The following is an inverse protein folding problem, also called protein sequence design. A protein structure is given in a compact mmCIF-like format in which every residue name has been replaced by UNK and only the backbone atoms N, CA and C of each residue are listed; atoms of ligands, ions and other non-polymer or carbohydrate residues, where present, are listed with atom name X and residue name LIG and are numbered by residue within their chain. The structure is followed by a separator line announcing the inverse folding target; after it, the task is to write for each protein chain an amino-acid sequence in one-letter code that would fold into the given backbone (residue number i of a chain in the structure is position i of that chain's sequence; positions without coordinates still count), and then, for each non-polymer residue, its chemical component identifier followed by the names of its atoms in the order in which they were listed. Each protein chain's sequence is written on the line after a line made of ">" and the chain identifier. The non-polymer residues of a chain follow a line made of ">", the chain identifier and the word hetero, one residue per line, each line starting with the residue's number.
data_IF_528033760591
#
_entry.id   IF_528033760591
#
_cell.length_a   1.000
_cell.length_b   1.000
_cell.length_c   1.000
_cell.angle_alpha   90.00
_cell.angle_beta   90.00
_cell.angle_gamma   90.00
#
_symmetry.space_group_name_H-M   'P 1'
#
loop_
_entity.id
_entity.type
_entity.pdbx_description
1 polymer ?
#
# COMPACT_ATOMS: atom_id res chain seq x y z
N UNK A 1 -2.80 25.68 20.48
CA UNK A 1 -3.49 24.34 20.00
C UNK A 1 -2.28 23.59 18.70
N UNK A 2 -0.98 23.06 19.54
CA UNK A 2 -0.91 22.37 18.26
C UNK A 2 -1.33 21.50 17.22
N UNK A 3 -1.12 22.40 15.72
CA UNK A 3 -1.47 21.92 14.35
C UNK A 3 -0.39 20.33 14.06
N UNK A 4 -0.63 19.63 14.62
CA UNK A 4 -0.36 18.20 14.14
C UNK A 4 -0.34 18.11 12.86
N UNK A 5 -0.01 18.58 11.85
CA UNK A 5 -0.47 18.16 10.71
C UNK A 5 0.89 16.91 10.24
N UNK A 6 0.03 16.31 10.19
CA UNK A 6 0.63 14.91 10.11
C UNK A 6 0.36 15.06 8.12
N UNK A 7 1.71 15.51 7.83
CA UNK A 7 2.69 15.14 6.48
C UNK A 7 2.89 13.91 6.61
N UNK A 8 1.78 13.02 5.79
CA UNK A 8 2.06 11.66 5.15
C UNK A 8 2.66 12.43 4.09
N UNK A 9 3.44 12.12 4.23
CA UNK A 9 5.02 11.94 3.26
C UNK A 9 4.64 10.86 2.19
N UNK A 10 3.84 10.89 1.23
CA UNK A 10 3.51 9.80 0.37
C UNK A 10 4.26 10.41 -0.77
N UNK A 11 5.37 9.18 -0.75
CA UNK A 11 6.79 9.59 -1.43
C UNK A 11 6.16 8.49 -2.17
N UNK A 12 5.42 8.76 -3.36
CA UNK A 12 4.98 7.54 -4.27
C UNK A 12 5.96 8.06 -5.49
N UNK A 13 7.25 7.49 -5.67
CA UNK A 13 7.81 6.74 -5.96
C UNK A 13 7.13 6.01 -7.30
N UNK A 14 6.45 6.14 -8.07
CA UNK A 14 6.31 5.58 -9.30
C UNK A 14 7.45 5.46 -10.23
N UNK A 15 7.74 4.42 -9.52
CA UNK A 15 8.51 3.48 -10.04
C UNK A 15 7.54 3.13 -11.19
N UNK A 16 7.54 3.52 -12.35
CA UNK A 16 7.18 2.49 -13.48
C UNK A 16 8.27 1.57 -13.76
N UNK A 17 8.73 0.77 -12.99
CA UNK A 17 9.20 -0.77 -13.55
C UNK A 17 7.96 -1.47 -14.85
N UNK A 18 8.31 -1.19 -15.47
CA UNK A 18 8.14 -1.58 -16.89
C UNK A 18 7.95 -3.36 -16.54
N UNK A 19 7.03 -4.35 -16.87
CA UNK A 19 7.04 -5.71 -16.24
C UNK A 19 7.93 -6.57 -17.48
N UNK A 20 8.95 -5.60 -18.75
CA UNK A 20 9.44 -6.12 -19.40
C UNK A 20 9.93 -7.46 -19.05
N UNK A 21 11.01 -7.58 -18.22
CA UNK A 21 11.57 -8.89 -18.19
C UNK A 21 11.21 -10.22 -17.61
N UNK A 22 10.05 -10.21 -16.75
CA UNK A 22 9.58 -10.57 -15.58
C UNK A 22 8.74 -11.74 -16.81
N UNK A 23 7.97 -11.18 -17.39
CA UNK A 23 7.04 -11.91 -18.57
C UNK A 23 7.37 -12.45 -19.70
N UNK A 24 8.43 -12.22 -20.09
CA UNK A 24 9.35 -13.24 -21.04
C UNK A 24 9.37 -14.59 -20.08
N UNK A 25 10.48 -14.91 -19.57
CA UNK A 25 10.73 -15.67 -18.74
C UNK A 25 9.80 -16.98 -18.29
N UNK A 26 8.63 -16.47 -17.75
CA UNK A 26 7.54 -17.29 -17.03
C UNK A 26 6.79 -18.01 -18.38
N UNK A 27 6.48 -16.95 -19.09
CA UNK A 27 5.91 -17.47 -20.49
C UNK A 27 6.41 -18.49 -21.34
N UNK A 28 8.05 -18.42 -21.50
CA UNK A 28 8.97 -19.50 -22.04
C UNK A 28 8.48 -21.29 -21.98
N UNK A 29 8.84 -21.91 -23.00
CA UNK A 29 8.32 -23.45 -22.53
C UNK A 29 9.69 -23.41 -21.62
N UNK A 30 9.22 -24.20 -20.70
CA UNK A 30 10.40 -24.86 -19.45
C UNK A 30 11.28 -25.71 -19.88
N UNK A 31 12.22 -25.77 -20.58
CA UNK A 31 13.18 -26.32 -21.55
C UNK A 31 13.77 -26.81 -19.90
N UNK A 32 14.19 -28.83 -20.39
CA UNK A 32 14.93 -29.52 -19.31
C UNK A 32 16.22 -29.67 -20.68
N UNK A 33 17.19 -29.74 -20.40
CA UNK A 33 18.43 -29.98 -21.07
C UNK A 33 19.26 -30.78 -20.28
N UNK A 34 19.32 -32.37 -21.00
CA UNK A 34 20.18 -33.15 -20.86
C UNK A 34 22.05 -32.92 -20.84
N UNK A 35 22.97 -33.04 -19.35
CA UNK A 35 24.05 -32.57 -20.13
C UNK A 35 24.98 -33.13 -18.75
N UNK A 36 26.34 -32.82 -18.77
CA UNK A 36 27.32 -33.44 -17.49
C UNK A 36 27.48 -32.44 -16.67
N UNK A 37 27.24 -32.04 -15.24
CA UNK A 37 27.72 -31.11 -14.19
C UNK A 37 29.03 -31.82 -12.96
N UNK A 38 29.74 -31.11 -12.87
CA UNK A 38 30.41 -31.02 -11.72
C UNK A 38 30.10 -31.29 -10.61
N UNK A 39 29.63 -32.20 -9.98
CA UNK A 39 29.34 -32.15 -8.24
C UNK A 39 30.98 -32.19 -7.71
N UNK A 40 30.77 -32.38 -6.49
CA UNK A 40 31.62 -32.79 -4.91
C UNK A 40 32.42 -34.45 -5.30
N UNK A 41 31.59 -34.99 -5.99
CA UNK A 41 31.73 -36.43 -5.77
C UNK A 41 32.25 -36.91 -7.19
N UNK A 42 32.06 -36.08 -8.48
CA UNK A 42 32.49 -36.50 -9.21
C UNK A 42 31.57 -35.50 -10.53
N UNK A 43 32.00 -35.84 -12.09
CA UNK A 43 31.03 -35.68 -13.20
C UNK A 43 29.98 -36.57 -13.30
N UNK A 44 29.08 -35.81 -13.17
CA UNK A 44 27.70 -36.62 -13.41
C UNK A 44 26.97 -36.06 -14.50
N UNK A 45 25.79 -37.39 -15.23
CA UNK A 45 24.88 -36.98 -16.04
C UNK A 45 23.87 -35.76 -15.11
N UNK A 46 23.31 -34.59 -15.74
CA UNK A 46 22.39 -33.64 -15.01
C UNK A 46 21.39 -33.33 -15.85
N UNK A 47 20.39 -32.96 -15.36
CA UNK A 47 19.13 -32.51 -15.68
C UNK A 47 19.19 -30.78 -15.50
N UNK A 48 19.55 -30.14 -15.99
CA UNK A 48 19.40 -28.62 -16.40
C UNK A 48 18.39 -27.33 -16.79
N UNK A 49 17.95 -26.59 -15.87
CA UNK A 49 17.17 -25.59 -15.91
C UNK A 49 17.54 -24.67 -15.82
N UNK A 50 17.32 -23.46 -17.03
CA UNK A 50 17.98 -22.35 -16.43
C UNK A 50 16.49 -21.01 -16.51
N UNK A 51 16.94 -20.27 -15.76
CA UNK A 51 16.22 -19.34 -14.62
C UNK A 51 16.94 -17.73 -14.79
N UNK A 52 16.13 -16.86 -14.40
CA UNK A 52 16.50 -15.69 -14.23
C UNK A 52 17.18 -15.59 -13.09
N UNK A 53 18.54 -15.12 -13.20
CA UNK A 53 19.37 -14.53 -12.01
C UNK A 53 18.53 -14.18 -10.90
N UNK A 54 17.69 -12.75 -10.80
CA UNK A 54 17.55 -12.50 -9.87
C UNK A 54 16.58 -13.61 -8.67
N UNK A 55 16.23 -14.95 -8.96
CA UNK A 55 15.58 -16.03 -8.11
C UNK A 55 16.65 -17.36 -7.91
N UNK A 56 18.29 -16.62 -8.08
CA UNK A 56 18.93 -17.42 -7.58
C UNK A 56 18.84 -17.95 -5.88
N UNK A 57 18.54 -16.81 -5.18
CA UNK A 57 18.48 -17.66 -3.56
C UNK A 57 16.93 -18.08 -3.49
N UNK A 58 16.19 -17.51 -4.01
CA UNK A 58 15.10 -18.66 -4.15
C UNK A 58 15.20 -19.61 -4.64
N UNK A 59 15.42 -20.29 -5.45
CA UNK A 59 15.17 -21.38 -6.20
C UNK A 59 16.19 -22.36 -5.37
N UNK A 60 17.27 -21.82 -4.78
CA UNK A 60 18.44 -22.80 -4.09
C UNK A 60 17.47 -22.96 -2.52
N UNK A 61 16.81 -22.14 -2.40
CA UNK A 61 15.93 -22.47 -0.65
C UNK A 61 14.51 -23.58 -0.66
N UNK A 62 13.82 -23.36 -2.51
CA UNK A 62 13.16 -24.09 -2.59
C UNK A 62 12.95 -25.38 -2.67
N UNK A 63 14.69 -25.48 -3.76
CA UNK A 63 15.30 -27.16 -3.76
C UNK A 63 15.32 -27.75 -2.53
N UNK A 64 16.20 -26.95 -1.85
CA UNK A 64 16.23 -27.77 -0.56
C UNK A 64 14.56 -27.74 0.50
N UNK A 65 14.00 -27.01 0.50
CA UNK A 65 12.89 -27.19 1.18
C UNK A 65 12.21 -28.11 0.54
N UNK A 66 11.91 -28.27 -0.86
CA UNK A 66 11.24 -29.22 -1.34
C UNK A 66 12.27 -30.84 -0.89
N UNK A 67 13.07 -30.83 -1.31
CA UNK A 67 14.43 -32.12 -0.93
C UNK A 67 14.03 -32.39 0.57
N UNK A 68 14.01 -31.62 1.20
CA UNK A 68 13.59 -32.03 3.17
C UNK A 68 12.82 -32.62 3.47
N UNK A 69 11.57 -32.28 2.56
CA UNK A 69 10.05 -33.21 2.72
C UNK A 69 9.95 -34.34 2.12
N UNK A 70 10.83 -34.91 1.33
CA UNK A 70 10.58 -35.98 0.80
C UNK A 70 12.29 -36.86 0.77
N UNK A 71 13.24 -36.60 1.36
CA UNK A 71 14.64 -37.38 1.89
C UNK A 71 14.77 -37.68 3.43
N UNK A 72 15.59 -38.79 3.69
CA UNK A 72 15.35 -39.11 4.69
C UNK A 72 16.83 -38.67 5.42
N UNK A 73 17.67 -38.38 4.40
CA UNK A 73 18.81 -37.15 5.09
C UNK A 73 18.88 -36.22 3.63
N UNK A 74 19.87 -35.13 4.32
CA UNK A 74 19.89 -34.13 3.91
C UNK A 74 21.23 -33.41 3.91
N UNK A 75 22.05 -33.00 2.76
CA UNK A 75 22.68 -31.96 3.06
C UNK A 75 23.27 -30.77 1.92
N UNK A 76 23.54 -29.44 2.82
CA UNK A 76 23.42 -28.50 1.97
C UNK A 76 24.67 -27.62 2.19
N UNK A 77 26.02 -28.32 2.11
CA UNK A 77 27.19 -27.55 2.31
C UNK A 77 27.91 -26.98 1.27
N UNK A 78 28.00 -27.82 0.16
CA UNK A 78 28.69 -27.48 -1.52
C UNK A 78 27.90 -27.42 -2.13
N UNK A 79 26.38 -28.16 -2.42
CA UNK A 79 25.83 -28.73 -3.17
C UNK A 79 24.57 -29.11 -2.13
N UNK A 80 23.16 -29.41 -3.08
CA UNK A 80 22.20 -30.15 -1.84
C UNK A 80 22.29 -31.37 -2.37
N UNK A 81 22.16 -32.19 -1.39
CA UNK A 81 22.52 -34.07 -1.65
C UNK A 81 21.24 -33.93 -0.48
N UNK A 82 20.28 -35.37 -1.21
CA UNK A 82 19.29 -35.60 -0.81
C UNK A 82 19.38 -37.15 -0.78
N UNK A 83 19.67 -37.63 0.27
CA UNK A 83 19.59 -39.39 0.22
C UNK A 83 18.05 -39.65 0.95
N UNK A 84 17.84 -40.98 0.02
CA UNK A 84 16.47 -41.67 0.32
C UNK A 84 14.87 -41.38 -0.09
N UNK A 85 15.72 -40.56 -1.24
CA UNK A 85 14.43 -39.32 -2.16
C UNK A 85 13.25 -40.54 -2.36
N UNK A 86 12.09 -40.38 -2.60
CA UNK A 86 11.24 -41.41 -2.89
C UNK A 86 10.40 -40.78 -4.02
N UNK A 87 10.64 -40.70 -5.38
CA UNK A 87 10.22 -39.86 -6.45
C UNK A 87 9.22 -41.16 -7.13
N UNK A 88 7.85 -41.67 -6.95
CA UNK A 88 7.55 -42.57 -7.56
C UNK A 88 7.24 -42.38 -9.22
N UNK A 89 7.12 -41.21 -9.56
CA UNK A 89 7.46 -40.81 -10.86
C UNK A 89 8.05 -41.52 -11.71
N UNK A 90 9.48 -41.71 -11.25
CA UNK A 90 10.74 -41.99 -11.51
C UNK A 90 10.61 -43.25 -11.36
N UNK A 91 10.64 -43.59 -10.24
CA UNK A 91 11.29 -45.04 -9.45
C UNK A 91 10.41 -45.19 -8.28
N UNK A 92 10.04 -46.67 -8.17
CA UNK A 92 9.23 -46.98 -7.11
C UNK A 92 10.27 -46.90 -5.81
N UNK A 93 11.61 -47.40 -6.07
CA UNK A 93 12.74 -47.43 -5.08
C UNK A 93 12.75 -46.20 -5.14
N UNK A 94 13.64 -45.98 -3.64
CA UNK A 94 14.57 -45.06 -3.23
C UNK A 94 16.01 -44.30 -4.18
N UNK A 95 15.96 -43.01 -4.06
CA UNK A 95 16.81 -42.59 -5.00
C UNK A 95 18.23 -41.40 -3.94
N UNK A 96 19.30 -41.32 -4.66
CA UNK A 96 19.73 -40.23 -4.46
C UNK A 96 20.09 -38.63 -5.17
N UNK A 97 19.68 -38.18 -4.50
CA UNK A 97 19.31 -36.70 -5.81
C UNK A 97 20.36 -35.33 -5.17
N UNK A 98 21.25 -34.97 -6.48
CA UNK A 98 22.37 -33.98 -6.61
C UNK A 98 21.96 -32.32 -7.19
N UNK A 99 22.02 -31.33 -6.02
CA UNK A 99 21.13 -30.23 -6.83
C UNK A 99 22.68 -29.19 -6.10
N UNK A 100 22.15 -28.46 -7.58
CA UNK A 100 23.37 -27.17 -7.50
C UNK A 100 22.96 -26.10 -8.02
N UNK A 101 22.97 -24.92 -7.86
CA UNK A 101 22.26 -23.95 -8.04
C UNK A 101 23.64 -22.79 -8.66
N UNK A 102 23.88 -22.61 -10.00
CA UNK A 102 24.86 -22.01 -10.82
C UNK A 102 24.84 -20.85 -11.19
N UNK A 103 25.20 -19.99 -11.13
CA UNK A 103 25.25 -18.49 -11.11
C UNK A 103 26.45 -18.07 -12.34
N UNK A 104 26.63 -18.48 -13.42
CA UNK A 104 27.59 -18.58 -14.59
C UNK A 104 28.72 -17.14 -14.73
N UNK A 105 29.51 -16.55 -14.30
CA UNK A 105 30.07 -15.26 -14.71
C UNK A 105 29.44 -14.96 -15.95
N UNK A 106 28.89 -13.39 -16.06
CA UNK A 106 28.48 -12.63 -16.63
C UNK A 106 27.49 -12.97 -17.77
N UNK A 107 26.50 -14.18 -17.10
CA UNK A 107 25.09 -14.64 -17.63
C UNK A 107 24.48 -13.70 -16.43
N UNK A 108 22.93 -13.46 -17.16
CA UNK A 108 21.59 -12.67 -16.29
C UNK A 108 20.91 -13.87 -15.96
N UNK A 109 21.14 -15.18 -16.35
CA UNK A 109 20.81 -16.59 -16.48
C UNK A 109 21.19 -17.11 -14.57
N UNK A 110 20.60 -18.16 -14.39
CA UNK A 110 21.08 -18.86 -13.11
C UNK A 110 20.72 -20.42 -13.47
N UNK A 111 21.25 -21.29 -13.12
CA UNK A 111 21.45 -22.90 -13.80
C UNK A 111 21.58 -23.17 -13.26
N UNK A 112 19.71 -24.67 -12.69
CA UNK A 112 19.61 -25.32 -11.81
C UNK A 112 20.55 -26.64 -12.47
N UNK A 113 21.36 -27.25 -12.02
CA UNK A 113 21.39 -28.97 -12.61
C UNK A 113 21.63 -30.03 -11.00
N UNK A 114 20.47 -30.77 -11.85
CA UNK A 114 19.86 -31.73 -11.03
C UNK A 114 20.41 -33.00 -11.65
N UNK A 115 21.43 -34.12 -10.39
CA UNK A 115 21.71 -35.56 -10.64
C UNK A 115 20.69 -36.53 -9.79
N UNK A 116 20.39 -37.66 -10.57
CA UNK A 116 19.33 -38.27 -10.09
C UNK A 116 20.12 -39.99 -9.92
N UNK A 117 20.66 -40.41 -8.35
CA UNK A 117 21.37 -41.47 -8.59
C UNK A 117 20.62 -42.62 -8.25
N UNK A 118 20.06 -43.88 -8.99
CA UNK A 118 19.21 -44.77 -8.72
C UNK A 118 20.08 -46.20 -8.90
N UNK A 119 19.71 -47.44 -7.95
CA UNK A 119 20.08 -48.82 -8.34
C UNK A 119 21.39 -48.79 -8.59
N UNK A 120 22.75 -48.19 -8.15
CA UNK A 120 24.33 -47.93 -8.30
C UNK A 120 24.27 -47.40 -9.62
N UNK A 121 23.36 -46.66 -10.25
CA UNK A 121 23.89 -45.70 -11.77
C UNK A 121 23.56 -44.53 -11.65
N UNK A 122 23.70 -43.26 -12.24
CA UNK A 122 23.42 -42.06 -12.53
C UNK A 122 22.39 -42.00 -13.55
N UNK A 123 21.06 -41.51 -13.66
CA UNK A 123 20.12 -41.51 -14.82
C UNK A 123 21.00 -40.57 -15.74
N UNK A 124 20.98 -40.51 -17.13
CA UNK A 124 21.11 -40.14 -17.38
C UNK A 124 21.17 -40.51 -19.27
N UNK A 125 21.93 -40.24 -20.05
CA UNK A 125 21.99 -40.69 -22.02
C UNK A 125 22.29 -42.04 -22.06
N UNK A 126 22.67 -42.85 -21.38
CA UNK A 126 22.69 -44.46 -21.03
C UNK A 126 21.81 -45.21 -20.39
N UNK A 127 20.99 -44.56 -20.07
CA UNK A 127 19.56 -45.46 -18.88
C UNK A 127 18.33 -46.07 -19.75
N UNK A 128 17.51 -46.19 -19.28
CA UNK A 128 15.95 -46.35 -19.90
C UNK A 128 15.75 -45.37 -20.58
N UNK A 129 15.18 -45.23 -21.85
CA UNK A 129 14.79 -44.25 -22.25
C UNK A 129 13.31 -43.55 -21.65
N UNK A 130 12.37 -44.26 -21.03
CA UNK A 130 11.34 -44.49 -20.18
C UNK A 130 11.45 -43.33 -19.11
N UNK A 131 12.72 -44.29 -18.38
CA UNK A 131 13.23 -43.41 -17.14
C UNK A 131 13.92 -42.27 -17.51
N UNK A 132 14.30 -42.26 -18.56
CA UNK A 132 15.04 -40.24 -18.62
C UNK A 132 13.93 -39.67 -18.67
N UNK A 133 12.79 -40.10 -20.03
CA UNK A 133 11.61 -39.16 -19.60
C UNK A 133 11.20 -38.83 -19.02
N UNK A 134 10.77 -39.86 -17.64
CA UNK A 134 10.00 -39.32 -16.20
C UNK A 134 10.86 -38.64 -15.76
N UNK A 135 12.03 -38.48 -15.53
CA UNK A 135 12.94 -37.74 -14.66
C UNK A 135 13.08 -36.13 -15.73
N UNK A 136 12.92 -35.99 -16.89
CA UNK A 136 13.10 -34.84 -17.24
C UNK A 136 11.73 -34.27 -17.07
N UNK A 137 10.42 -34.92 -17.03
CA UNK A 137 9.55 -34.31 -16.74
C UNK A 137 8.91 -33.89 -15.45
N UNK A 138 9.46 -34.86 -14.70
CA UNK A 138 9.85 -34.76 -13.05
C UNK A 138 10.72 -33.11 -12.94
N UNK A 139 11.47 -33.57 -13.61
CA UNK A 139 12.38 -32.05 -13.45
C UNK A 139 11.94 -30.55 -13.71
N UNK A 140 11.05 -30.86 -15.11
CA UNK A 140 10.36 -30.08 -15.74
C UNK A 140 9.02 -29.47 -14.84
N UNK A 141 8.62 -30.67 -13.95
CA UNK A 141 7.18 -30.06 -13.21
C UNK A 141 7.40 -29.11 -11.75
N UNK A 142 8.96 -29.73 -11.53
CA UNK A 142 9.61 -28.61 -10.35
C UNK A 142 9.81 -27.62 -10.41
N UNK A 143 10.45 -27.09 -12.11
CA UNK A 143 10.72 -25.86 -12.34
C UNK A 143 9.58 -25.33 -12.44
N UNK A 144 8.11 -25.72 -13.09
CA UNK A 144 6.99 -25.26 -13.37
C UNK A 144 6.50 -24.45 -12.34
N UNK A 145 6.42 -25.53 -11.27
CA UNK A 145 6.46 -25.16 -9.52
C UNK A 145 6.51 -24.29 -8.97
N UNK A 146 7.93 -24.03 -9.39
CA UNK A 146 9.08 -22.91 -8.51
C UNK A 146 7.99 -21.36 -9.59
N UNK A 147 8.33 -21.81 -11.13
CA UNK A 147 7.72 -20.14 -11.77
C UNK A 147 6.14 -20.49 -10.98
N UNK A 148 5.45 -20.98 -10.94
CA UNK A 148 4.46 -20.51 -10.44
C UNK A 148 4.30 -20.28 -8.72
N UNK A 149 5.41 -20.38 -7.84
CA UNK A 149 5.24 -19.76 -6.82
C UNK A 149 5.90 -18.50 -6.55
N UNK A 150 6.96 -18.55 -7.29
CA UNK A 150 7.05 -16.76 -7.31
C UNK A 150 6.33 -15.37 -8.03
N UNK A 151 5.27 -16.45 -8.76
CA UNK A 151 3.94 -15.45 -9.65
C UNK A 151 3.13 -15.76 -8.52
N UNK A 152 2.70 -16.71 -7.45
CA UNK A 152 1.73 -16.14 -6.22
C UNK A 152 2.13 -15.95 -4.93
N UNK A 153 3.84 -15.67 -5.11
CA UNK A 153 3.90 -15.09 -3.96
C UNK A 153 4.11 -13.26 -4.32
N UNK A 154 4.25 -13.00 -5.77
CA UNK A 154 4.32 -11.65 -6.41
C UNK A 154 2.85 -11.23 -6.43
N UNK A 155 1.80 -11.94 -6.66
CA UNK A 155 0.54 -11.70 -6.95
C UNK A 155 -0.11 -11.53 -5.39
N UNK A 156 0.36 -12.53 -4.43
CA UNK A 156 -0.40 -12.03 -3.55
C UNK A 156 0.06 -10.58 -2.83
N UNK A 157 1.48 -10.07 -2.86
CA UNK A 157 2.32 -8.81 -2.53
C UNK A 157 1.50 -7.74 -3.57
N UNK A 158 1.09 -8.19 -4.81
CA UNK A 158 0.81 -6.71 -5.68
C UNK A 158 -0.95 -6.71 -5.24
N UNK A 159 -1.78 -7.54 -4.71
CA UNK A 159 -3.00 -7.55 -4.25
C UNK A 159 -2.98 -6.76 -3.26
N UNK A 160 -2.18 -7.52 -2.31
CA UNK A 160 -2.16 -6.54 -0.86
C UNK A 160 -1.94 -5.20 -0.42
N UNK A 161 -1.06 -4.54 -1.79
CA UNK A 161 -0.74 -3.32 -1.97
C UNK A 161 -1.96 -2.64 -2.65
N UNK A 162 -2.55 -3.49 -3.09
CA UNK A 162 -3.86 -2.92 -4.26
C UNK A 162 -5.12 -2.38 -2.90
N UNK A 163 -5.02 -3.57 -1.82
CA UNK A 163 -6.14 -3.58 -1.06
C UNK A 163 -5.47 -2.23 0.31
N UNK A 164 -4.23 -2.45 0.67
CA UNK A 164 -4.18 -1.38 1.54
C UNK A 164 -4.66 0.25 0.71
N UNK A 165 -3.72 0.41 -0.63
CA UNK A 165 -4.35 2.07 -1.79
C UNK A 165 -6.10 2.03 -1.40
N UNK A 166 -7.01 1.20 -1.73
CA UNK A 166 -8.39 1.55 -1.99
C UNK A 166 -8.50 1.56 0.04
N UNK A 167 -7.82 0.88 0.46
CA UNK A 167 -8.19 1.44 1.94
C UNK A 167 -8.04 2.91 2.54
N UNK A 168 -6.82 3.68 2.08
CA UNK A 168 -5.65 4.70 1.58
C UNK A 168 -7.44 5.50 1.28
N UNK A 169 -7.91 5.14 -0.45
CA UNK A 169 -8.92 6.38 -0.74
C UNK A 169 -10.03 6.38 0.28
N UNK A 170 -10.50 5.09 0.82
CA UNK A 170 -11.54 5.12 1.69
C UNK A 170 -11.51 5.81 2.75
N UNK A 171 -10.47 6.13 3.41
CA UNK A 171 -10.24 7.03 4.61
C UNK A 171 -10.07 8.49 4.37
N UNK A 172 -9.49 8.79 2.78
CA UNK A 172 -9.37 10.18 2.36
C UNK A 172 -10.75 10.79 2.28
N UNK A 173 -12.02 9.93 1.76
CA UNK A 173 -13.52 10.24 1.57
C UNK A 173 -13.69 9.83 2.45
N UNK A 174 -13.77 9.44 4.14
CA UNK A 174 -14.28 9.59 5.16
C UNK A 174 -13.59 11.16 5.38
N UNK A 175 -12.31 11.45 4.95
CA UNK A 175 -11.95 12.41 5.92
C UNK A 175 -13.11 14.02 5.16
N UNK A 176 -12.82 13.96 3.65
CA UNK A 176 -13.78 14.90 3.19
C UNK A 176 -14.88 14.98 3.87
N UNK A 177 -15.45 14.10 3.69
CA UNK A 177 -16.86 13.69 4.79
C UNK A 177 -16.99 14.65 6.49
N UNK A 178 -15.99 14.41 7.09
CA UNK A 178 -15.80 14.76 8.33
C UNK A 178 -15.33 16.19 8.17
N UNK A 179 -14.65 16.42 7.80
CA UNK A 179 -14.16 18.05 6.94
C UNK A 179 -15.61 18.91 6.67
N UNK A 180 -16.56 18.68 5.34
CA UNK A 180 -17.72 19.26 5.21
C UNK A 180 -18.64 18.96 5.81
N UNK A 181 -18.66 17.84 7.25
CA UNK A 181 -19.99 18.51 8.68
C UNK A 181 -19.50 19.16 9.08
N UNK A 182 -17.62 19.20 9.43
CA UNK A 182 -17.35 20.65 10.18
C UNK A 182 -17.62 22.08 9.72
N UNK A 183 -17.49 22.38 8.30
CA UNK A 183 -17.71 23.21 7.68
C UNK A 183 -19.10 23.98 7.83
N UNK A 184 -19.87 23.47 7.69
CA UNK A 184 -21.28 23.03 7.61
C UNK A 184 -21.43 23.27 8.99
N UNK A 185 -20.89 23.13 10.22
CA UNK A 185 -21.41 23.47 11.29
C UNK A 185 -21.06 24.94 11.86
N UNK A 186 -19.82 25.12 11.04
CA UNK A 186 -18.82 26.14 11.19
C UNK A 186 -19.78 27.34 10.64
N UNK A 187 -20.15 27.42 9.28
CA UNK A 187 -20.57 28.13 8.47
C UNK A 187 -22.11 28.61 9.28
N UNK A 188 -23.04 27.40 10.30
CA UNK A 188 -23.92 27.87 10.93
C UNK A 188 -23.99 28.36 12.54
N UNK A 189 -22.81 28.15 12.67
CA UNK A 189 -22.51 29.17 13.99
C UNK A 189 -22.28 30.51 13.42
N UNK A 190 -21.44 30.80 12.27
CA UNK A 190 -20.60 32.03 11.76
C UNK A 190 -22.25 32.82 11.38
N UNK A 191 -23.12 32.28 10.85
CA UNK A 191 -24.56 32.67 10.57
C UNK A 191 -25.40 33.39 11.73
N UNK A 192 -25.57 32.39 12.93
CA UNK A 192 -26.25 32.81 13.57
C UNK A 192 -25.57 33.75 15.02
N UNK A 193 -23.83 33.94 14.71
CA UNK A 193 -23.75 34.91 15.48
C UNK A 193 -24.24 36.45 14.48
N UNK A 194 -23.83 36.30 13.31
CA UNK A 194 -24.07 37.50 12.70
C UNK A 194 -25.22 37.94 12.60
N UNK A 195 -26.45 36.68 12.85
CA UNK A 195 -27.88 37.61 13.00
C UNK A 195 -27.69 37.79 14.44
N UNK A 196 -27.64 37.28 15.32
CA UNK A 196 -27.89 38.24 17.16
C UNK A 196 -26.53 39.54 17.07
N UNK A 197 -25.17 39.25 16.19
CA UNK A 197 -24.97 40.56 16.18
C UNK A 197 -26.00 42.27 15.52
N UNK A 198 -26.64 41.50 14.50
CA UNK A 198 -27.36 42.82 13.98
C UNK A 198 -28.48 42.76 14.78
N UNK A 199 -29.12 41.86 15.66
CA UNK A 199 -30.15 42.21 16.56
C UNK A 199 -29.86 43.10 17.88
N UNK A 200 -28.50 42.49 18.16
CA UNK A 200 -27.66 43.34 18.91
C UNK A 200 -27.03 44.58 18.74
N UNK A 201 -26.71 45.36 17.35
CA UNK A 201 -26.69 46.44 16.93
C UNK A 201 -28.21 47.53 16.81
N UNK A 202 -29.23 46.27 16.36
CA UNK A 202 -30.42 47.14 16.33
C UNK A 202 -30.80 47.74 17.95
N UNK A 203 -30.67 46.67 19.11
CA UNK A 203 -30.63 47.06 20.44
C UNK A 203 -29.92 48.36 20.85
N UNK A 204 -28.22 48.21 20.13
CA UNK A 204 -28.17 49.33 20.87
C UNK A 204 -27.55 50.74 20.41
N UNK A 205 -28.59 50.92 18.83
CA UNK A 205 -29.07 52.31 18.40
C UNK A 205 -30.53 52.73 19.11
N UNK A 206 -31.44 51.43 19.47
CA UNK A 206 -32.44 52.05 20.26
C UNK A 206 -31.98 52.32 21.78
N UNK A 207 -30.82 52.16 22.03
CA UNK A 207 -30.57 52.66 23.58
C UNK A 207 -29.81 53.89 23.39
N UNK A 208 -29.03 54.31 22.22
CA UNK A 208 -28.56 55.16 21.92
C UNK A 208 -29.31 56.45 21.61
N UNK A 209 -30.77 56.27 20.88
CA UNK A 209 -31.59 57.19 21.13
C UNK A 209 -32.24 56.99 22.75
N UNK A 210 -32.39 56.23 23.64
CA UNK A 210 -33.12 57.04 24.67
C UNK A 210 -31.59 57.45 26.02
N UNK A 211 -31.08 56.98 25.54
CA UNK A 211 -29.53 57.93 25.89
C UNK A 211 -29.27 59.40 25.81
N UNK A 212 -29.81 59.68 24.56
CA UNK A 212 -29.98 61.01 24.23
C UNK A 212 -31.52 61.67 24.61
N UNK A 213 -32.46 60.72 24.60
CA UNK A 213 -33.21 61.91 25.32
C UNK A 213 -33.11 62.14 26.18
N UNK A 214 -32.65 61.10 27.80
CA UNK A 214 -32.43 60.98 28.74
C UNK A 214 -31.48 62.32 29.43
N UNK A 215 -30.32 62.39 28.66
CA UNK A 215 -29.36 63.23 28.53
C UNK A 215 -29.89 65.08 28.45
N UNK A 216 -31.21 64.82 27.49
CA UNK A 216 -32.13 65.82 27.54
C UNK A 216 -32.68 66.63 28.64
N UNK A 217 -33.48 65.54 29.17
CA UNK A 217 -34.14 65.43 30.56
C UNK A 217 -33.25 65.55 31.52
N UNK A 218 -31.90 65.52 32.27
CA UNK A 218 -30.97 65.87 33.19
C UNK A 218 -30.83 67.08 32.73
N UNK A 219 -30.30 67.54 31.66
CA UNK A 219 -29.93 68.85 31.45
C UNK A 219 -30.96 69.96 31.25
N UNK A 220 -32.41 69.24 31.19
CA UNK A 220 -33.51 70.59 32.19
C UNK A 220 -33.99 70.22 33.41
N UNK A 221 -33.68 69.36 34.11
CA UNK A 221 -33.52 68.69 35.37
C UNK A 221 -32.74 68.27 35.97
N UNK A 222 -31.86 68.54 36.44
CA UNK A 222 -30.45 67.66 37.10
C UNK A 222 -31.09 67.36 38.89
N UNK A 223 -31.92 65.85 38.66
CA UNK A 223 -31.81 65.43 39.72
C UNK A 223 -31.40 63.52 39.97
N UNK A 224 -30.70 63.32 41.59
CA UNK A 224 -30.43 61.79 41.22
C UNK A 224 -30.86 60.83 40.71
N UNK A 225 -32.20 61.13 40.33
CA UNK A 225 -32.85 59.73 39.54
C UNK A 225 -32.79 59.73 38.74
N UNK A 226 -32.91 60.91 37.97
CA UNK A 226 -32.42 61.09 36.29
C UNK A 226 -30.64 61.01 35.95
N UNK A 227 -29.82 61.12 36.86
CA UNK A 227 -28.55 60.55 36.69
C UNK A 227 -28.28 59.75 36.60
N UNK A 228 -28.77 58.83 37.86
CA UNK A 228 -28.64 57.12 37.90
C UNK A 228 -29.08 56.68 37.11
N UNK A 229 -30.02 56.87 36.03
CA UNK A 229 -30.99 56.43 34.98
C UNK A 229 -29.94 56.11 34.00
N UNK A 230 -29.99 57.69 33.51
CA UNK A 230 -28.44 58.45 32.87
C UNK A 230 -27.41 57.04 32.65
N UNK A 231 -26.74 56.94 34.08
CA UNK A 231 -25.54 55.91 34.29
C UNK A 231 -25.96 54.83 33.95
N UNK A 232 -27.28 54.22 33.93
CA UNK A 232 -27.20 52.61 34.00
C UNK A 232 -27.63 52.67 32.61
N UNK A 233 -27.86 53.43 31.54
CA UNK A 233 -28.51 53.48 30.37
C UNK A 233 -26.95 53.40 30.02
N UNK A 234 -26.26 54.28 30.14
CA UNK A 234 -24.57 54.03 29.68
C UNK A 234 -23.82 52.76 29.86
N UNK A 235 -24.03 52.27 30.77
CA UNK A 235 -23.52 50.65 31.34
C UNK A 235 -24.12 49.60 30.26
N UNK A 236 -25.24 49.97 30.12
CA UNK A 236 -25.88 48.80 29.32
C UNK A 236 -25.37 48.76 27.61
N UNK A 237 -25.49 50.40 27.52
CA UNK A 237 -24.42 50.76 26.10
C UNK A 237 -23.08 49.95 25.89
N UNK A 238 -22.42 50.11 26.76
CA UNK A 238 -21.33 49.47 26.60
C UNK A 238 -21.08 47.69 26.85
N UNK A 239 -22.17 47.46 27.56
CA UNK A 239 -22.53 46.12 27.52
C UNK A 239 -22.89 45.30 26.40
N UNK A 240 -23.52 46.40 25.36
CA UNK A 240 -24.09 45.73 24.15
C UNK A 240 -23.06 45.95 22.94
N UNK A 241 -22.21 47.14 23.46
CA UNK A 241 -21.13 47.36 22.11
C UNK A 241 -19.66 46.00 22.45
N UNK A 242 -19.83 45.63 23.78
CA UNK A 242 -18.82 44.59 23.56
C UNK A 242 -19.68 43.14 23.75
N UNK A 243 -20.76 43.28 23.22
CA UNK A 243 -21.34 42.21 22.85
C UNK A 243 -20.90 42.10 21.20
N UNK A 244 -21.84 43.46 20.58
CA UNK A 244 -21.59 43.33 19.38
C UNK A 244 -19.83 43.21 18.53
N UNK A 245 -18.89 43.61 19.39
CA UNK A 245 -17.58 43.50 19.18
C UNK A 245 -17.41 41.40 19.49
N UNK A 246 -17.72 41.00 20.29
CA UNK A 246 -17.49 39.53 20.97
C UNK A 246 -18.12 38.96 19.28
N UNK A 247 -18.89 38.91 18.98
CA UNK A 247 -19.78 38.77 17.96
C UNK A 247 -19.37 38.44 16.65
N UNK A 248 -18.87 39.94 16.23
CA UNK A 248 -17.95 40.29 14.82
C UNK A 248 -16.86 39.18 14.93
N UNK A 249 -16.09 39.31 16.19
CA UNK A 249 -15.45 38.13 16.07
C UNK A 249 -14.91 36.79 16.02
N UNK A 250 -16.16 36.63 16.31
CA UNK A 250 -17.28 35.13 16.15
C UNK A 250 -17.17 34.98 14.70
N UNK A 251 -17.51 35.52 13.87
CA UNK A 251 -18.65 35.88 12.51
C UNK A 251 -17.07 35.54 11.31
N UNK A 252 -15.54 36.40 11.95
CA UNK A 252 -14.66 36.36 11.30
C UNK A 252 -13.83 35.46 11.38
N UNK A 253 -13.99 34.43 12.51
CA UNK A 253 -13.16 33.46 13.29
C UNK A 253 -14.07 32.41 12.43
N UNK A 254 -15.28 31.99 12.34
CA UNK A 254 -16.02 31.33 11.74
C UNK A 254 -16.12 31.35 9.93
N UNK A 255 -15.70 32.50 9.45
CA UNK A 255 -15.23 32.79 8.29
C UNK A 255 -14.15 32.11 7.51
N UNK A 256 -12.58 32.74 8.45
CA UNK A 256 -11.45 31.95 8.49
C UNK A 256 -11.26 30.59 8.65
N UNK A 257 -12.18 29.78 9.75
CA UNK A 257 -11.63 28.60 10.00
C UNK A 257 -12.96 27.86 8.28
N UNK A 258 -13.98 28.43 8.15
CA UNK A 258 -14.52 27.92 6.92
C UNK A 258 -13.46 28.00 5.49
N UNK A 259 -12.92 28.66 5.74
CA UNK A 259 -12.14 28.64 3.68
C UNK A 259 -10.80 27.50 4.18
N UNK A 260 -10.37 27.59 5.77
CA UNK A 260 -9.23 26.51 6.07
C UNK A 260 -9.55 25.24 5.46
N UNK A 261 -10.83 25.10 5.94
CA UNK A 261 -11.59 23.93 5.84
C UNK A 261 -11.85 23.21 4.19
N UNK A 262 -12.15 24.96 3.12
CA UNK A 262 -12.42 24.78 2.20
C UNK A 262 -11.13 24.43 1.02
N UNK A 263 -9.79 25.00 1.89
CA UNK A 263 -8.54 24.64 1.07
C UNK A 263 -8.35 22.85 1.38
N UNK A 264 -8.33 21.85 2.87
CA UNK A 264 -8.46 20.94 3.21
C UNK A 264 -9.34 19.89 2.11
N UNK A 265 -10.92 20.53 1.87
CA UNK A 265 -11.42 19.64 1.14
C UNK A 265 -10.88 19.48 0.15
N UNK A 266 -10.42 20.70 -0.37
CA UNK A 266 -9.58 21.04 -2.31
C UNK A 266 -8.22 19.80 -2.22
N UNK A 267 -7.42 20.13 -1.18
CA UNK A 267 -6.36 19.33 -1.38
C UNK A 267 -6.58 17.77 -0.98
N UNK A 268 -7.50 17.48 -0.13
CA UNK A 268 -8.04 15.95 -0.28
C UNK A 268 -8.67 15.67 -1.50
N UNK A 269 -9.46 16.42 -2.18
CA UNK A 269 -9.73 15.84 -3.75
C UNK A 269 -9.20 15.46 -4.51
N UNK A 270 -8.03 16.70 -4.40
CA UNK A 270 -6.77 16.28 -5.73
C UNK A 270 -6.37 15.27 -5.08
N UNK A 271 -5.87 14.71 -3.58
CA UNK A 271 -5.07 13.15 -3.64
C UNK A 271 -6.15 12.55 -3.52
N UNK A 272 -7.50 12.39 -3.86
CA UNK A 272 -8.68 11.34 -3.84
C UNK A 272 -8.10 11.12 -5.70
N UNK A 273 -8.21 12.15 -6.68
CA UNK A 273 -8.08 11.74 -7.67
C UNK A 273 -6.59 11.45 -8.41
N UNK A 274 -5.28 11.77 -7.48
CA UNK A 274 -4.39 10.83 -7.98
C UNK A 274 -4.44 9.43 -7.11
N UNK A 275 -5.12 9.20 -6.18
CA UNK A 275 -4.72 7.85 -5.56
C UNK A 275 -5.63 7.01 -6.54
N UNK A 276 -6.84 7.45 -7.22
CA UNK A 276 -7.92 6.35 -7.73
C UNK A 276 -7.18 6.21 -9.04
N UNK A 277 -6.08 7.22 -9.87
CA UNK A 277 -5.59 7.02 -10.80
C UNK A 277 -4.04 5.62 -10.77
N UNK A 278 -3.81 6.08 -9.66
CA UNK A 278 -2.80 4.79 -9.33
C UNK A 278 -3.56 3.87 -9.36
N UNK A 279 -4.43 3.61 -8.15
CA UNK A 279 -5.47 2.36 -7.91
C UNK A 279 -5.67 1.79 -9.53
N UNK A 280 -6.33 2.24 -10.52
CA UNK A 280 -6.29 1.68 -12.20
C UNK A 280 -4.99 1.34 -12.41
N UNK A 281 -3.91 2.51 -12.60
CA UNK A 281 -2.72 1.71 -12.97
C UNK A 281 -2.31 0.11 -12.14
N UNK A 282 -2.13 0.21 -10.77
CA UNK A 282 -2.36 -0.58 -10.25
C UNK A 282 -2.94 -2.16 -10.43
N UNK A 283 -4.16 -2.13 -10.55
CA UNK A 283 -5.42 -2.89 -11.10
C UNK A 283 -4.90 -3.43 -12.61
N UNK A 284 -4.31 -2.53 -13.50
CA UNK A 284 -4.16 -3.58 -15.17
C UNK A 284 -2.55 -4.43 -14.60
N UNK A 285 -1.83 -3.59 -13.39
CA UNK A 285 -0.54 -4.60 -12.96
C UNK A 285 -0.74 -5.86 -12.60
N UNK A 286 -1.73 -5.74 -11.54
CA UNK A 286 -2.29 -7.31 -11.27
C UNK A 286 -2.83 -8.07 -11.91
N UNK A 287 -3.66 -6.96 -12.65
CA UNK A 287 -4.03 -8.63 -13.72
C UNK A 287 -3.32 -8.73 -14.80
N UNK A 288 -2.20 -8.28 -15.18
CA UNK A 288 -1.35 -8.57 -15.85
C UNK A 288 -0.64 -9.57 -15.32
N UNK A 289 -0.18 -9.70 -13.93
CA UNK A 289 0.07 -10.45 -13.35
C UNK A 289 -0.09 -12.15 -13.08
N UNK A 290 -1.60 -11.38 -12.80
CA UNK A 290 -2.63 -12.94 -12.88
C UNK A 290 -2.72 -13.68 -14.33
N UNK A 291 -2.61 -12.75 -15.13
CA UNK A 291 -2.55 -13.82 -16.63
C UNK A 291 -1.22 -14.64 -16.67
N UNK A 292 -0.22 -13.95 -16.38
CA UNK A 292 1.18 -14.56 -16.45
C UNK A 292 0.89 -15.58 -15.56
N UNK A 293 0.41 -15.65 -14.10
CA UNK A 293 0.41 -16.65 -13.19
C UNK A 293 -0.40 -17.91 -13.61
N UNK A 294 -1.72 -17.90 -14.71
CA UNK A 294 -2.58 -18.71 -15.37
C UNK A 294 -1.81 -19.36 -16.41
N UNK A 295 -0.68 -18.79 -17.29
CA UNK A 295 0.10 -18.55 -18.59
C UNK A 295 0.89 -19.81 -18.57
N UNK A 296 1.80 -20.23 -17.19
CA UNK A 296 3.00 -20.55 -16.57
C UNK A 296 2.43 -22.68 -16.98
N UNK A 297 3.28 -22.82 -17.94
CA UNK A 297 3.18 -24.03 -18.53
C UNK A 297 4.46 -24.93 -18.26
#
# INVERSE_FOLDING_TARGET
>A
MKHLSTFIFCLFACVGIAPSGLAQDVTDRTEVKLGSFPYSDGLHPSFTVAFKKEYARDLEKHFKDTFKELAEDLSNKKEIRASGVRIPDISADTMSVLCKVEEPKKSDEVIVHVSYYLNGAFIGPGSDMMLQKATTEHVREKAIAFKREVLRIRLESEERELADMENALTELERNKDRAERSMDKTRKKGTDAQREKVDAEAGSKSLEMDIASKRAEVSAAANESNTGELQDLLKEEEKLKDKIQKLADEVVDAEKKVKELEDEIRDNLKEQEQMRAAIEDKKVAVEATRVLFQSVR
#
